data_IF_291282917773
#
_entry.id   IF_291282917773
#
_cell.length_a   1.000
_cell.length_b   1.000
_cell.length_c   1.000
_cell.angle_alpha   90.00
_cell.angle_beta   90.00
_cell.angle_gamma   90.00
#
_symmetry.space_group_name_H-M   'P 1'
#
loop_
_entity.id
_entity.type
_entity.pdbx_description
1 polymer ?
#
# COMPACT_ATOMS: atom_id res chain seq x y z
N UNK A 1 22.26 -8.52 1.44
CA UNK A 1 20.45 -8.61 1.39
C UNK A 1 20.56 -8.76 -0.11
N UNK A 2 20.37 -9.67 -0.74
CA UNK A 2 20.21 -10.28 -2.10
C UNK A 2 18.90 -9.58 -2.87
N UNK A 3 17.90 -9.99 -2.15
CA UNK A 3 16.37 -9.58 -2.55
C UNK A 3 16.31 -8.16 -3.13
N UNK A 4 16.99 -7.21 -3.06
CA UNK A 4 17.24 -5.60 -3.76
C UNK A 4 17.96 -6.38 -4.95
N UNK A 5 18.44 -7.11 -5.49
CA UNK A 5 19.56 -7.51 -7.00
C UNK A 5 18.64 -8.13 -7.66
N UNK A 6 17.16 -8.16 -7.24
CA UNK A 6 16.22 -8.42 -8.82
C UNK A 6 16.14 -7.30 -9.25
N UNK A 7 16.06 -7.40 -10.79
CA UNK A 7 15.84 -6.30 -11.57
C UNK A 7 14.73 -5.05 -11.04
N UNK A 8 14.87 -4.18 -10.79
CA UNK A 8 13.78 -3.12 -10.41
C UNK A 8 13.63 -3.08 -11.31
N UNK A 9 11.83 -3.89 -10.96
CA UNK A 9 10.53 -3.98 -12.41
C UNK A 9 10.26 -2.46 -12.87
N UNK A 10 10.85 -2.39 -13.97
CA UNK A 10 10.17 -1.78 -14.95
C UNK A 10 8.66 -1.41 -15.00
N UNK A 11 7.67 -0.71 -15.56
CA UNK A 11 6.54 -0.36 -15.20
C UNK A 11 5.98 -1.76 -15.35
N UNK A 12 5.38 -2.38 -14.21
CA UNK A 12 4.88 -3.58 -14.33
C UNK A 12 3.59 -3.99 -15.04
N UNK A 13 3.96 -4.84 -16.61
CA UNK A 13 3.19 -5.38 -17.32
C UNK A 13 2.32 -6.07 -16.74
N UNK A 14 2.60 -7.05 -15.22
CA UNK A 14 1.87 -7.93 -14.95
C UNK A 14 1.05 -8.08 -14.93
N UNK A 15 -0.35 -8.58 -15.55
CA UNK A 15 -1.83 -8.12 -15.30
C UNK A 15 -2.12 -9.22 -14.99
N UNK A 16 -1.65 -10.68 -14.28
CA UNK A 16 -2.25 -11.26 -13.59
C UNK A 16 -2.91 -10.71 -12.66
N UNK A 17 -4.01 -11.51 -11.82
CA UNK A 17 -4.57 -11.13 -10.58
C UNK A 17 -3.97 -11.13 -9.15
N UNK A 18 -3.80 -9.95 -8.34
CA UNK A 18 -3.24 -9.74 -7.34
C UNK A 18 -3.12 -11.33 -6.46
N UNK A 19 -4.18 -11.94 -6.37
CA UNK A 19 -4.13 -13.08 -5.46
C UNK A 19 -3.08 -14.38 -6.23
N UNK A 20 -2.56 -14.24 -7.39
CA UNK A 20 -1.45 -15.00 -7.73
C UNK A 20 -0.16 -14.73 -7.30
N UNK A 21 -0.05 -13.15 -7.98
CA UNK A 21 1.22 -12.67 -7.75
C UNK A 21 1.28 -12.51 -6.27
N UNK A 22 0.40 -12.47 -5.56
CA UNK A 22 0.62 -12.47 -3.74
C UNK A 22 1.16 -14.10 -3.52
N UNK A 23 0.48 -15.10 -4.04
CA UNK A 23 1.03 -16.53 -3.20
C UNK A 23 2.21 -16.79 -3.96
N UNK A 24 2.60 -16.50 -5.01
CA UNK A 24 3.70 -16.39 -5.87
C UNK A 24 4.80 -16.28 -4.47
N UNK A 25 4.69 -14.68 -4.56
CA UNK A 25 5.63 -14.18 -3.27
C UNK A 25 5.20 -14.88 -2.21
N UNK A 26 4.09 -14.90 -1.44
CA UNK A 26 4.63 -16.00 -0.37
C UNK A 26 5.24 -17.15 -0.50
N UNK A 27 5.00 -17.66 -1.68
CA UNK A 27 6.02 -18.77 -1.64
C UNK A 27 7.69 -18.50 -1.64
N UNK A 28 8.19 -17.51 -2.36
CA UNK A 28 9.59 -17.17 -2.46
C UNK A 28 9.87 -16.67 -1.23
N UNK A 29 8.99 -16.13 -0.72
CA UNK A 29 9.45 -16.10 0.90
C UNK A 29 9.29 -17.06 1.95
N UNK A 30 8.85 -17.81 1.80
CA UNK A 30 8.98 -19.36 2.59
C UNK A 30 10.08 -19.64 2.16
N UNK A 31 10.66 -20.06 1.13
CA UNK A 31 11.57 -20.82 0.33
C UNK A 31 12.69 -19.80 0.77
N UNK A 32 12.96 -18.83 0.46
CA UNK A 32 14.72 -17.56 0.84
C UNK A 32 14.64 -17.49 1.87
N UNK A 33 13.72 -16.92 2.81
CA UNK A 33 13.70 -16.67 4.34
C UNK A 33 14.20 -17.29 4.93
N UNK A 34 15.47 -16.88 6.00
CA UNK A 34 16.04 -18.09 7.06
C UNK A 34 14.44 -18.45 7.95
N UNK A 35 14.60 -19.99 8.22
CA UNK A 35 13.23 -20.09 9.59
C UNK A 35 13.08 -19.23 10.63
N UNK A 36 14.27 -18.74 11.61
CA UNK A 36 14.44 -17.73 12.49
C UNK A 36 13.86 -16.67 12.19
N UNK A 37 14.23 -16.16 11.34
CA UNK A 37 13.86 -14.73 10.55
C UNK A 37 11.88 -14.79 10.25
N UNK A 38 11.57 -15.88 9.83
CA UNK A 38 10.29 -16.15 10.17
C UNK A 38 9.76 -16.59 11.25
N UNK A 39 10.41 -17.00 12.36
CA UNK A 39 9.71 -16.73 13.40
C UNK A 39 9.63 -15.63 14.10
N UNK A 40 10.43 -14.66 14.04
CA UNK A 40 10.41 -13.26 14.76
C UNK A 40 8.98 -12.61 14.28
N UNK A 41 9.03 -12.53 12.64
CA UNK A 41 7.87 -12.17 12.16
C UNK A 41 6.45 -12.87 12.81
N UNK A 42 6.57 -14.07 12.68
CA UNK A 42 5.37 -14.45 13.28
C UNK A 42 5.08 -14.36 15.02
N UNK A 43 5.94 -14.21 15.57
CA UNK A 43 6.00 -13.86 17.01
C UNK A 43 5.43 -12.44 17.06
N UNK A 44 5.98 -11.00 16.24
CA UNK A 44 5.50 -10.04 16.15
C UNK A 44 4.27 -9.94 15.49
N UNK A 45 3.50 -10.80 14.78
CA UNK A 45 2.33 -10.68 14.50
C UNK A 45 1.77 -11.34 15.08
N UNK A 46 1.47 -11.93 16.28
CA UNK A 46 1.16 -12.54 17.14
C UNK A 46 0.85 -11.61 18.18
N UNK A 47 1.78 -10.97 18.65
CA UNK A 47 1.63 -9.75 19.60
C UNK A 47 0.65 -8.96 19.26
N UNK A 48 1.04 -8.50 17.90
CA UNK A 48 0.03 -7.42 17.21
C UNK A 48 -1.67 -7.56 17.46
N UNK A 49 -1.72 -9.38 16.85
CA UNK A 49 -2.90 -9.48 17.14
C UNK A 49 -3.44 -9.88 19.14
N UNK A 50 -2.63 -10.10 19.56
CA UNK A 50 -3.00 -9.73 21.46
C UNK A 50 -3.24 -8.86 22.09
N UNK A 51 -2.53 -7.52 21.10
CA UNK A 51 -3.28 -6.44 21.68
C UNK A 51 -4.81 -5.70 21.08
N UNK A 52 -5.34 -6.90 20.61
CA UNK A 52 -6.51 -6.40 20.09
C UNK A 52 -6.87 -4.87 19.03
N UNK A 53 -5.68 -4.66 18.56
CA UNK A 53 -6.29 -3.11 18.01
C UNK A 53 -7.31 -3.56 16.61
N UNK A 54 -7.46 -4.51 16.27
CA UNK A 54 -8.73 -4.56 15.45
C UNK A 54 -10.05 -4.73 15.91
N UNK A 55 -10.36 -4.34 17.47
CA UNK A 55 -11.52 -4.02 17.70
C UNK A 55 -11.95 -2.47 17.70
N UNK A 56 -11.00 -1.53 17.16
CA UNK A 56 -10.79 -0.17 17.23
C UNK A 56 -11.27 0.05 15.83
N UNK A 57 -11.52 -0.69 14.93
CA UNK A 57 -11.63 -0.60 13.32
C UNK A 57 -12.80 -0.03 13.27
N UNK A 58 -12.95 0.96 12.30
CA UNK A 58 -13.99 1.70 11.47
C UNK A 58 -14.83 0.82 10.74
N UNK A 59 -16.19 0.32 11.25
CA UNK A 59 -17.09 -0.23 10.78
C UNK A 59 -17.61 -0.12 9.47
N UNK A 60 -18.19 -0.91 8.37
CA UNK A 60 -18.94 -0.54 7.31
C UNK A 60 -20.03 0.62 7.49
N UNK A 61 -19.63 1.75 6.87
CA UNK A 61 -21.31 2.72 7.32
C UNK A 61 -20.64 4.28 8.52
N UNK A 62 -19.31 3.32 8.89
CA UNK A 62 -19.26 4.27 10.29
C UNK A 62 -18.28 5.53 9.72
N UNK A 63 -18.03 6.86 9.47
CA UNK A 63 -17.69 7.70 9.87
C UNK A 63 -15.97 8.34 9.92
N UNK A 64 -15.20 8.11 8.56
CA UNK A 64 -14.16 8.53 8.48
C UNK A 64 -13.56 9.84 9.14
N UNK A 65 -12.40 9.48 9.82
CA UNK A 65 -12.26 10.94 10.61
C UNK A 65 -11.29 11.48 9.10
N UNK A 66 -12.21 13.10 9.68
CA UNK A 66 -11.02 13.85 8.70
C UNK A 66 -9.86 14.33 8.89
N UNK A 67 -8.91 14.34 7.82
CA UNK A 67 -7.62 14.69 7.83
C UNK A 67 -7.16 15.25 6.83
N UNK A 68 -5.89 16.41 7.28
CA UNK A 68 -5.28 16.58 6.39
C UNK A 68 -3.98 15.90 6.51
N UNK A 69 -3.16 16.01 5.25
CA UNK A 69 -1.60 15.18 5.53
C UNK A 69 -0.57 15.97 4.30
N UNK A 70 0.43 15.61 4.31
CA UNK A 70 1.35 15.91 3.25
C UNK A 70 1.53 15.17 2.38
N UNK A 71 1.16 15.47 0.70
CA UNK A 71 1.46 14.57 -0.13
C UNK A 71 3.25 14.41 -0.28
N UNK A 72 3.68 13.62 -1.31
CA UNK A 72 5.06 13.85 -1.38
C UNK A 72 5.61 14.71 -2.37
N UNK A 73 5.28 15.99 -2.24
CA UNK A 73 5.95 17.23 -2.22
C UNK A 73 5.61 18.01 -1.30
N UNK A 74 5.53 18.05 -0.26
CA UNK A 74 5.20 18.10 1.02
C UNK A 74 3.47 19.45 1.40
N UNK A 75 3.29 19.13 -0.03
CA UNK A 75 1.90 20.31 -0.03
C UNK A 75 0.71 19.00 0.62
N UNK A 76 -0.12 19.95 1.38
CA UNK A 76 -1.14 19.78 2.45
C UNK A 76 -2.42 19.12 1.31
N UNK A 77 -2.94 18.11 2.20
CA UNK A 77 -4.29 17.42 1.44
C UNK A 77 -5.12 17.35 2.14
N UNK A 78 -6.30 17.48 1.69
CA UNK A 78 -7.85 17.81 2.75
C UNK A 78 -8.39 16.62 2.86
N UNK A 79 -8.92 15.68 3.07
CA UNK A 79 -10.18 15.09 3.16
C UNK A 79 -11.38 15.81 3.20
N UNK A 80 -11.15 16.49 3.06
CA UNK A 80 -12.76 17.25 2.99
C UNK A 80 -12.79 18.01 1.62
N UNK A 81 -11.37 18.43 0.89
CA UNK A 81 -11.34 18.66 -0.11
C UNK A 81 -11.65 17.75 -1.05
N UNK A 82 -10.62 16.74 -0.64
CA UNK A 82 -11.00 15.39 -1.50
C UNK A 82 -12.31 15.09 -1.94
N UNK A 83 -13.38 14.79 -0.94
CA UNK A 83 -14.39 14.55 -0.63
C UNK A 83 -15.49 15.53 -1.50
N UNK A 84 -15.23 17.05 -1.65
CA UNK A 84 -16.08 17.95 -2.14
C UNK A 84 -15.92 17.92 -4.00
N UNK A 85 -14.78 17.11 -3.95
CA UNK A 85 -14.92 16.32 -5.74
C UNK A 85 -15.31 15.30 -5.82
N UNK A 86 -15.64 14.49 -5.12
CA UNK A 86 -16.48 13.24 -5.80
C UNK A 86 -16.52 12.12 -4.73
N UNK A 87 -16.29 10.76 -4.28
CA UNK A 87 -15.94 9.73 -3.86
C UNK A 87 -14.50 9.77 -3.87
N UNK A 88 -14.12 9.06 -2.31
CA UNK A 88 -12.36 8.79 -2.23
C UNK A 88 -12.04 7.48 -1.75
N UNK A 89 -11.43 6.80 -2.88
CA UNK A 89 -10.70 5.80 -2.24
C UNK A 89 -9.55 5.63 -1.29
N UNK A 90 -9.12 5.03 -0.06
CA UNK A 90 -7.94 5.06 0.62
C UNK A 90 -7.30 3.72 0.31
N UNK A 91 -5.86 3.73 -0.08
CA UNK A 91 -5.00 2.77 0.11
C UNK A 91 -4.53 2.98 1.35
N UNK A 92 -4.60 2.31 2.16
CA UNK A 92 -3.43 2.22 2.89
C UNK A 92 -2.15 0.81 3.43
N UNK A 93 -0.87 1.68 2.79
CA UNK A 93 0.51 0.26 2.68
C UNK A 93 1.06 1.15 4.01
N UNK A 94 2.26 -0.18 3.59
CA UNK A 94 3.14 0.39 4.91
C UNK A 94 4.22 1.22 4.23
N UNK A 95 5.34 1.05 3.17
CA UNK A 95 5.83 1.81 2.72
C UNK A 95 6.05 1.24 1.26
N UNK A 96 7.90 1.78 0.83
CA UNK A 96 7.57 1.21 -1.08
C UNK A 96 9.20 0.13 -0.59
N UNK A 97 9.61 -0.28 0.78
CA UNK A 97 10.31 -1.69 1.34
C UNK A 97 9.47 -2.74 0.94
N UNK A 98 8.05 -2.81 1.28
CA UNK A 98 7.36 -3.90 0.80
C UNK A 98 6.67 -4.45 -0.45
N UNK A 99 7.04 -5.57 -0.90
CA UNK A 99 6.76 -6.07 -2.52
C UNK A 99 5.24 -6.28 -2.71
N UNK A 100 4.67 -6.19 -1.94
CA UNK A 100 3.22 -6.43 -1.69
C UNK A 100 2.20 -5.27 -1.96
N UNK A 101 3.07 -4.14 -1.16
CA UNK A 101 2.11 -2.94 -1.11
C UNK A 101 3.00 -1.97 -2.72
N UNK A 102 3.96 -2.41 -3.10
CA UNK A 102 4.27 -1.62 -4.33
C UNK A 102 3.73 -2.64 -5.40
N UNK A 103 3.20 -4.31 -5.34
CA UNK A 103 2.40 -4.58 -6.49
C UNK A 103 1.08 -4.39 -6.05
N UNK A 104 0.61 -4.15 -5.34
CA UNK A 104 -0.98 -3.62 -4.92
C UNK A 104 -1.16 -2.14 -5.72
N UNK A 105 -0.09 -1.11 -5.48
CA UNK A 105 0.04 0.11 -5.75
C UNK A 105 -0.02 0.31 -7.04
N UNK A 106 0.70 -0.78 -7.91
CA UNK A 106 0.76 -0.97 -9.27
C UNK A 106 -0.45 -1.09 -10.03
N UNK A 107 -0.89 -2.01 -9.31
CA UNK A 107 -2.10 -3.10 -9.95
C UNK A 107 -3.24 -1.42 -10.12
N UNK A 108 -3.15 -1.08 -8.58
CA UNK A 108 -4.42 0.18 -8.46
C UNK A 108 -3.91 1.07 -9.39
N UNK A 109 -3.22 1.46 -10.07
CA UNK A 109 -2.56 2.62 -11.37
C UNK A 109 -3.35 2.52 -12.40
N UNK A 110 -3.06 1.32 -12.77
CA UNK A 110 -4.41 0.71 -13.92
C UNK A 110 -5.47 0.63 -14.07
N UNK A 111 -5.93 0.61 -13.00
CA UNK A 111 -7.39 0.73 -12.78
C UNK A 111 -7.92 2.45 -12.49
N UNK A 112 -7.15 3.67 -12.36
CA UNK A 112 -7.47 5.05 -11.75
C UNK A 112 -8.10 5.50 -13.32
N UNK A 113 -8.08 5.45 -14.12
CA UNK A 113 -9.41 5.54 -15.44
C UNK A 113 -10.77 5.21 -15.25
N UNK A 114 -10.83 4.14 -14.29
CA UNK A 114 -12.35 2.99 -14.12
C UNK A 114 -12.51 4.19 -12.86
N UNK A 115 -11.27 4.71 -11.76
CA UNK A 115 -12.15 4.66 -10.21
C UNK A 115 -12.42 6.75 -10.93
N UNK A 116 -11.73 7.08 -11.63
CA UNK A 116 -12.08 8.23 -12.16
C UNK A 116 -13.65 8.50 -13.09
N UNK A 117 -13.69 7.53 -13.91
CA UNK A 117 -15.18 7.04 -14.58
C UNK A 117 -15.92 7.07 -13.78
N UNK A 118 -16.12 6.49 -12.31
CA UNK A 118 -17.11 5.97 -11.36
C UNK A 118 -17.21 7.71 -10.51
N UNK A 119 -16.34 8.50 -11.10
CA UNK A 119 -16.54 10.36 -9.85
C UNK A 119 -15.77 9.63 -8.93
N UNK A 120 -14.95 8.81 -8.60
CA UNK A 120 -14.20 8.98 -7.20
C UNK A 120 -12.50 9.22 -7.92
N UNK A 121 -12.15 9.44 -6.62
CA UNK A 121 -10.39 9.64 -6.47
C UNK A 121 -9.83 8.72 -5.71
N UNK A 122 -8.68 8.14 -6.02
CA UNK A 122 -7.87 6.93 -5.41
C UNK A 122 -6.42 8.18 -4.78
N UNK A 123 -6.55 7.74 -3.46
CA UNK A 123 -5.05 8.21 -2.51
C UNK A 123 -4.60 6.79 -2.26
N UNK A 124 -3.34 7.30 -1.60
CA UNK A 124 -2.18 6.29 -1.16
C UNK A 124 -1.67 6.80 -0.05
N UNK A 125 -2.02 6.43 1.60
CA UNK A 125 -1.39 6.83 2.23
C UNK A 125 -0.43 5.76 3.29
N UNK A 126 0.54 6.30 3.73
CA UNK A 126 1.56 5.59 4.40
C UNK A 126 1.94 6.13 5.36
N UNK A 127 2.94 5.34 6.51
CA UNK A 127 3.78 5.99 7.75
C UNK A 127 5.23 6.50 7.40
N UNK A 128 5.50 6.76 5.28
CA UNK A 128 6.58 6.68 4.74
C UNK A 128 7.17 8.26 4.84
N UNK A 129 8.27 8.62 5.00
CA UNK A 129 8.72 10.13 4.83
C UNK A 129 8.05 10.78 3.46
N UNK A 130 8.04 11.94 3.34
CA UNK A 130 7.58 12.59 2.31
C UNK A 130 8.87 12.11 0.93
N UNK A 131 10.36 12.04 1.17
CA UNK A 131 11.18 11.59 0.62
C UNK A 131 10.73 10.36 0.18
N UNK A 132 10.66 9.07 1.28
CA UNK A 132 10.58 7.84 0.42
C UNK A 132 9.03 8.08 -0.09
N UNK A 133 7.72 8.71 -0.25
CA UNK A 133 7.09 8.80 -0.49
C UNK A 133 6.74 9.45 -2.19
N UNK A 134 7.57 10.57 -2.10
CA UNK A 134 8.28 11.04 -3.41
C UNK A 134 8.99 9.72 -4.14
N UNK A 135 9.83 8.63 -3.96
CA UNK A 135 10.56 7.89 -4.61
C UNK A 135 9.56 6.84 -4.70
N UNK A 136 8.49 6.26 -4.56
CA UNK A 136 7.57 5.63 -4.62
C UNK A 136 6.82 6.16 -5.60
N UNK A 137 6.89 7.42 -5.83
CA UNK A 137 5.57 7.80 -6.70
C UNK A 137 6.82 8.15 -7.98
N UNK A 138 7.68 8.63 -8.09
CA UNK A 138 8.64 8.92 -9.47
C UNK A 138 9.41 7.53 -10.31
N UNK A 139 9.26 6.72 -8.86
CA UNK A 139 9.58 5.04 -9.80
C UNK A 139 8.63 4.43 -9.74
N UNK A 140 7.09 4.47 -9.65
CA UNK A 140 6.47 3.50 -10.28
C UNK A 140 5.39 4.06 -11.05
N UNK A 141 5.72 5.61 -11.38
CA UNK A 141 4.98 6.27 -12.56
C UNK A 141 3.02 6.36 -11.72
N UNK A 142 3.08 6.77 -10.61
CA UNK A 142 1.87 6.77 -9.78
C UNK A 142 1.76 8.18 -9.48
#
# INVERSE_FOLDING_TARGET
>A
MKWRSLEESGPSQDTRPLRELFAERKALIARYVPPETQAIHAQVIAELKEKGLAGGILLVGGKFPAFTLKDHNDRPVSSAELLSKGRLVICFFRGRWCPFCVGQLEAMNLIVPQIEQARASLIAISPQSAKQSFFMHDQHKL
#
